data_IF_536093213003
#
_entry.id   IF_536093213003
#
_cell.length_a   1.000
_cell.length_b   1.000
_cell.length_c   1.000
_cell.angle_alpha   90.00
_cell.angle_beta   90.00
_cell.angle_gamma   90.00
#
_symmetry.space_group_name_H-M   'P 1'
#
loop_
_entity.id
_entity.type
_entity.pdbx_description
1 polymer ?
#
# COMPACT_ATOMS: atom_id res chain seq x y z
N UNK A 1 8.39 -4.76 19.28
CA UNK A 1 7.42 -3.60 19.14
C UNK A 1 8.16 -2.94 17.75
N UNK A 2 8.55 -3.45 16.56
CA UNK A 2 9.37 -3.03 15.56
C UNK A 2 8.23 -3.33 14.17
N UNK A 3 7.14 -4.20 14.56
CA UNK A 3 6.21 -4.77 13.48
C UNK A 3 5.01 -3.50 13.25
N UNK A 4 5.26 -3.01 14.76
CA UNK A 4 3.99 -2.33 15.04
C UNK A 4 3.90 -1.02 14.26
N UNK A 5 5.04 -0.06 14.25
CA UNK A 5 5.40 0.47 12.89
C UNK A 5 5.20 0.04 11.08
N UNK A 6 6.04 -0.92 11.11
CA UNK A 6 6.13 -1.01 9.90
C UNK A 6 4.19 -1.53 8.62
N UNK A 7 3.37 -1.83 9.89
CA UNK A 7 2.00 -2.16 8.89
C UNK A 7 1.15 -1.39 8.42
N UNK A 8 1.71 0.10 9.65
CA UNK A 8 1.01 1.14 8.60
C UNK A 8 1.41 2.00 7.25
N UNK A 9 2.66 1.16 7.11
CA UNK A 9 3.20 1.83 5.57
C UNK A 9 2.09 0.71 4.09
N UNK A 10 2.12 -0.48 4.75
CA UNK A 10 0.89 -1.55 4.29
C UNK A 10 0.04 -0.90 4.29
N UNK A 11 -0.97 -0.29 5.39
CA UNK A 11 -2.61 0.03 5.35
C UNK A 11 -2.29 1.26 4.44
N UNK A 12 -1.26 2.10 4.50
CA UNK A 12 -1.45 3.74 3.63
C UNK A 12 -1.23 3.03 2.16
N UNK A 13 -0.72 2.49 2.01
CA UNK A 13 -0.88 2.12 0.59
C UNK A 13 -1.92 1.27 0.17
N UNK A 14 -2.50 0.63 1.22
CA UNK A 14 -4.29 0.41 0.72
C UNK A 14 -5.07 1.95 0.62
N UNK A 15 -5.06 2.48 1.59
CA UNK A 15 -5.62 3.26 1.35
C UNK A 15 -5.84 4.45 0.29
N UNK A 16 -3.80 4.68 -0.78
CA UNK A 16 -3.71 5.67 -1.33
C UNK A 16 -4.57 4.94 -2.65
N UNK A 17 -4.52 3.54 -2.30
CA UNK A 17 -5.11 2.86 -4.20
C UNK A 17 -6.78 2.82 -3.81
N UNK A 18 -7.12 2.68 -2.85
CA UNK A 18 -8.68 2.89 -2.59
C UNK A 18 -9.06 4.28 -2.65
N UNK A 19 -8.43 5.45 -2.46
CA UNK A 19 -9.00 6.98 -2.81
C UNK A 19 -8.84 7.20 -4.18
N UNK A 20 -7.36 6.70 -4.90
CA UNK A 20 -7.62 6.89 -6.37
C UNK A 20 -8.50 5.78 -7.21
N UNK A 21 -9.01 4.93 -6.94
CA UNK A 21 -9.86 4.25 -7.22
C UNK A 21 -11.62 5.17 -7.12
N UNK A 22 -11.65 5.85 -5.89
CA UNK A 22 -12.88 6.60 -5.50
C UNK A 22 -12.78 7.91 -6.18
N UNK A 23 -11.64 9.15 -7.00
CA UNK A 23 -11.74 9.86 -7.27
C UNK A 23 -11.64 9.60 -9.17
N UNK A 24 -11.63 8.36 -9.45
CA UNK A 24 -12.28 7.81 -10.69
C UNK A 24 -13.94 7.71 -10.42
N UNK A 25 -14.37 7.54 -9.41
CA UNK A 25 -15.51 7.32 -9.40
C UNK A 25 -15.91 8.51 -9.20
N UNK A 26 -15.85 9.67 -8.90
CA UNK A 26 -15.86 11.44 -8.88
C UNK A 26 -16.08 11.69 -10.07
N UNK A 27 -14.75 11.71 -10.56
CA UNK A 27 -14.65 12.14 -12.03
C UNK A 27 -15.53 12.04 -12.94
N UNK A 28 -16.26 10.16 -13.20
CA UNK A 28 -17.31 9.90 -13.87
C UNK A 28 -17.94 10.48 -13.51
N UNK A 29 -18.50 10.75 -12.57
CA UNK A 29 -19.79 11.28 -12.11
C UNK A 29 -20.26 12.21 -12.79
N UNK A 30 -19.12 13.04 -12.20
CA UNK A 30 -19.09 14.86 -13.05
C UNK A 30 -19.04 14.68 -14.65
N UNK A 31 -18.19 14.09 -15.19
CA UNK A 31 -18.47 13.60 -16.34
C UNK A 31 -19.67 13.47 -17.21
N UNK A 32 -20.38 12.08 -16.73
CA UNK A 32 -21.69 11.91 -17.01
C UNK A 32 -22.75 13.07 -16.54
N UNK A 33 -22.69 13.87 -15.69
CA UNK A 33 -23.70 15.22 -15.53
C UNK A 33 -23.20 16.16 -16.05
N UNK A 34 -21.90 16.64 -16.72
CA UNK A 34 -21.46 17.56 -17.76
C UNK A 34 -22.02 16.93 -19.20
N UNK A 35 -22.15 15.71 -19.18
CA UNK A 35 -23.15 15.19 -20.97
C UNK A 35 -24.31 15.45 -20.53
N UNK A 36 -25.17 15.59 -19.57
CA UNK A 36 -26.66 15.53 -19.33
C UNK A 36 -27.28 16.66 -20.23
N UNK A 37 -25.96 17.72 -19.67
CA UNK A 37 -26.29 19.41 -19.97
C UNK A 37 -25.92 19.50 -21.38
N UNK A 38 -25.23 18.87 -21.93
CA UNK A 38 -24.49 19.17 -22.93
C UNK A 38 -25.00 19.07 -24.62
N UNK A 39 -24.85 20.20 -25.25
CA UNK A 39 -25.09 19.88 -27.31
C UNK A 39 -24.80 18.56 -27.07
N UNK A 40 -25.43 17.99 -27.88
CA UNK A 40 -24.97 16.50 -29.04
C UNK A 40 -23.59 16.78 -29.53
N UNK A 41 -23.24 17.77 -29.99
CA UNK A 41 -22.37 18.20 -30.62
C UNK A 41 -20.69 17.37 -29.55
N UNK A 42 -20.84 18.38 -28.38
CA UNK A 42 -19.87 18.37 -27.42
C UNK A 42 -19.90 17.14 -26.62
N UNK A 43 -21.39 16.04 -26.58
CA UNK A 43 -20.76 15.01 -25.47
C UNK A 43 -19.91 14.05 -25.73
N UNK A 44 -19.44 14.32 -27.02
CA UNK A 44 -18.21 12.92 -26.56
C UNK A 44 -16.69 13.66 -26.12
N UNK A 45 -16.61 14.65 -26.76
CA UNK A 45 -15.54 15.45 -26.02
C UNK A 45 -15.22 15.52 -24.47
N UNK A 46 -16.59 16.05 -24.32
CA UNK A 46 -16.61 16.10 -22.65
C UNK A 46 -16.43 15.04 -22.11
N UNK A 47 -16.95 14.10 -22.64
CA UNK A 47 -17.57 12.70 -21.68
C UNK A 47 -16.21 12.17 -21.78
N UNK A 48 -15.19 12.18 -22.71
CA UNK A 48 -13.94 11.55 -22.88
C UNK A 48 -12.82 12.29 -22.36
N UNK A 49 -13.26 13.90 -22.04
CA UNK A 49 -11.99 14.89 -20.80
C UNK A 49 -12.56 14.06 -19.45
N UNK A 50 -13.61 13.81 -19.17
CA UNK A 50 -13.95 13.60 -17.78
C UNK A 50 -13.22 12.17 -17.66
N UNK A 51 -13.28 11.18 -18.50
CA UNK A 51 -12.80 9.97 -18.17
C UNK A 51 -11.08 10.04 -18.37
N UNK A 52 -10.47 10.62 -18.59
CA UNK A 52 -9.31 11.24 -19.35
C UNK A 52 -8.55 12.11 -17.34
N UNK A 53 -9.83 12.68 -17.01
CA UNK A 53 -9.26 13.13 -15.84
C UNK A 53 -9.45 11.72 -14.66
N UNK A 54 -10.45 11.16 -15.11
CA UNK A 54 -10.99 10.21 -13.87
C UNK A 54 -9.98 9.13 -14.04
N UNK A 55 -8.91 8.61 -14.75
CA UNK A 55 -8.22 7.72 -15.27
C UNK A 55 -7.02 8.43 -14.55
N UNK A 56 -6.39 9.81 -14.77
CA UNK A 56 -5.35 10.43 -14.10
C UNK A 56 -5.17 10.46 -12.27
N UNK A 57 -6.38 10.54 -11.40
CA UNK A 57 -6.60 9.94 -10.39
C UNK A 57 -6.15 8.83 -9.73
N UNK A 58 -6.51 7.71 -10.55
CA UNK A 58 -6.26 6.68 -9.96
C UNK A 58 -4.38 6.28 -10.41
N UNK A 59 -4.16 7.53 -11.56
CA UNK A 59 -2.89 6.82 -11.68
C UNK A 59 -1.77 7.39 -10.37
N UNK A 60 -2.57 9.10 -9.79
CA UNK A 60 -1.84 9.16 -8.88
C UNK A 60 -2.00 8.34 -7.33
N UNK A 61 -3.04 7.67 -7.33
CA UNK A 61 -2.94 7.03 -6.27
C UNK A 61 -2.38 5.33 -6.36
N UNK A 62 -2.02 5.30 -7.59
CA UNK A 62 -1.09 4.26 -7.97
C UNK A 62 0.21 4.77 -7.58
N UNK A 63 0.58 5.71 -8.54
CA UNK A 63 1.98 6.70 -8.05
C UNK A 63 2.38 6.42 -6.65
N UNK A 64 1.79 6.61 -5.58
CA UNK A 64 1.92 6.79 -4.61
C UNK A 64 1.41 5.65 -3.66
N UNK A 65 1.06 4.39 -3.75
CA UNK A 65 0.66 3.57 -3.38
C UNK A 65 1.94 2.34 -3.52
N UNK A 66 2.47 2.84 -4.72
CA UNK A 66 3.75 1.62 -5.17
C UNK A 66 5.14 1.73 -3.98
N UNK A 67 5.28 2.69 -3.91
CA UNK A 67 6.67 2.97 -3.21
C UNK A 67 6.39 2.69 -1.50
N UNK A 68 5.16 2.99 -1.35
CA UNK A 68 4.81 2.69 0.23
C UNK A 68 4.72 0.59 0.24
N UNK A 69 4.39 0.53 -0.52
CA UNK A 69 4.56 -1.32 -0.70
C UNK A 69 5.82 -1.70 -0.83
N UNK A 70 6.37 -1.37 -1.40
CA UNK A 70 7.97 -1.85 -1.74
C UNK A 70 8.82 -1.07 -0.67
N UNK A 71 8.53 0.10 0.12
CA UNK A 71 9.18 -0.09 1.97
C UNK A 71 8.56 -0.57 2.68
N UNK A 72 7.02 -1.08 2.16
CA UNK A 72 6.48 -2.21 3.38
C UNK A 72 7.60 -3.73 3.29
N UNK A 73 7.57 -4.14 2.11
CA UNK A 73 8.20 -5.30 1.87
C UNK A 73 9.57 -5.14 2.25
N UNK A 74 10.44 -4.24 1.98
CA UNK A 74 12.15 -4.36 2.59
C UNK A 74 11.71 -4.20 3.88
N UNK A 75 11.19 -3.18 4.62
CA UNK A 75 10.87 -3.22 6.71
C UNK A 75 10.36 -4.59 6.96
N UNK A 76 9.33 -4.87 6.24
CA UNK A 76 9.05 -6.05 6.76
C UNK A 76 9.97 -7.35 6.73
N UNK A 77 10.90 -7.58 5.66
CA UNK A 77 12.32 -8.56 5.15
C UNK A 77 12.79 -8.42 6.48
N UNK A 78 13.11 -7.39 6.36
CA UNK A 78 14.60 -6.75 7.48
C UNK A 78 14.09 -7.43 9.18
N UNK A 79 13.08 -6.62 9.45
CA UNK A 79 12.42 -7.01 10.64
C UNK A 79 11.75 -8.41 10.91
N UNK A 80 11.47 -9.02 10.17
CA UNK A 80 11.67 -10.52 9.97
C UNK A 80 13.37 -11.26 10.34
N UNK A 81 13.83 -11.01 9.69
CA UNK A 81 15.32 -11.61 9.53
C UNK A 81 15.66 -10.98 10.73
N UNK A 82 15.85 -9.54 11.72
CA UNK A 82 16.32 -9.46 13.02
C UNK A 82 15.37 -10.24 14.09
N UNK A 83 14.02 -10.67 13.77
CA UNK A 83 13.68 -11.48 14.64
C UNK A 83 14.34 -13.70 14.57
N UNK A 84 14.37 -13.51 13.70
CA UNK A 84 15.03 -14.82 13.16
C UNK A 84 16.52 -14.80 13.79
N UNK A 85 17.32 -13.95 13.76
CA UNK A 85 18.19 -13.57 14.03
C UNK A 85 18.14 -13.90 16.02
N UNK A 86 17.55 -12.99 16.68
CA UNK A 86 17.12 -13.09 18.09
C UNK A 86 16.79 -14.26 18.70
N UNK A 87 15.66 -15.16 17.89
CA UNK A 87 15.62 -16.72 18.12
C UNK A 87 16.44 -17.50 18.35
N UNK A 88 17.52 -17.42 17.50
CA UNK A 88 18.86 -18.36 17.24
C UNK A 88 19.75 -18.00 18.46
N UNK A 89 19.77 -16.71 18.60
CA UNK A 89 20.66 -16.31 20.09
C UNK A 89 19.97 -17.14 20.83
N UNK A 90 18.58 -17.00 20.90
CA UNK A 90 17.96 -17.25 22.57
C UNK A 90 18.15 -18.81 22.54
N UNK A 91 17.69 -19.58 21.68
CA UNK A 91 18.39 -21.08 21.43
C UNK A 91 19.73 -21.40 21.66
N UNK A 92 20.39 -21.07 21.08
CA UNK A 92 22.16 -21.04 21.38
C UNK A 92 22.54 -20.94 23.09
N UNK A 93 21.67 -19.42 23.69
CA UNK A 93 22.03 -19.52 25.10
C UNK A 93 21.69 -20.75 26.02
N UNK A 94 20.09 -21.33 25.43
CA UNK A 94 19.92 -21.96 26.08
C UNK A 94 20.00 -23.52 26.13
N UNK A 95 20.79 -23.50 24.97
CA UNK A 95 21.82 -24.75 24.71
C UNK A 95 22.80 -25.28 25.30
N UNK A 96 23.43 -23.75 25.53
CA UNK A 96 25.32 -23.67 25.99
C UNK A 96 24.27 -24.33 27.79
N UNK A 97 23.39 -23.29 28.45
CA UNK A 97 22.98 -22.98 29.51
C UNK A 97 22.57 -25.04 30.41
N UNK A 98 21.73 -25.48 29.17
CA UNK A 98 21.32 -27.09 29.39
C UNK A 98 22.82 -28.06 29.32
N UNK A 99 23.71 -27.47 28.57
CA UNK A 99 24.89 -28.34 28.63
C UNK A 99 25.89 -27.85 30.18
N UNK A 100 25.90 -26.83 30.67
CA UNK A 100 26.62 -26.33 31.83
C UNK A 100 25.75 -27.13 32.85
N UNK A 101 24.37 -27.49 32.66
CA UNK A 101 23.75 -27.95 33.89
C UNK A 101 23.75 -29.60 33.90
N UNK A 102 24.10 -30.37 32.76
CA UNK A 102 24.73 -31.32 32.31
C UNK A 102 26.05 -32.06 32.69
N UNK A 103 26.97 -30.93 32.88
CA UNK A 103 28.43 -31.25 33.47
C UNK A 103 28.78 -31.07 34.70
N UNK A 104 27.40 -30.71 35.82
CA UNK A 104 27.59 -30.39 37.28
C UNK A 104 26.54 -31.46 37.59
#
# INVERSE_FOLDING_TARGET
>A
RINARIGYLGMLANVSTMVGLLGTIFGLIAAFAAVAAADPEKKGVLLANGISQAMNTTAFGLIAAIPMLVAHSVLTSKADSLVDDIDRYSVMVMNMLSQARREG
#
